data_IF_933647269544
#
_entry.id   IF_933647269544
#
_cell.length_a   1.000
_cell.length_b   1.000
_cell.length_c   1.000
_cell.angle_alpha   90.00
_cell.angle_beta   90.00
_cell.angle_gamma   90.00
#
_symmetry.space_group_name_H-M   'P 1'
#
loop_
_entity.id
_entity.type
_entity.pdbx_description
1 polymer ?
#
# COMPACT_ATOMS: atom_id res chain seq x y z
N UNK A 1 1.62 -16.13 -12.65
CA UNK A 1 2.43 -15.56 -11.53
C UNK A 1 2.68 -14.56 -11.08
N UNK A 2 2.66 -13.62 -11.64
CA UNK A 2 3.04 -12.09 -11.49
C UNK A 2 1.96 -11.65 -11.25
N UNK A 3 0.34 -11.38 -11.51
CA UNK A 3 -0.65 -11.29 -11.58
C UNK A 3 -0.82 -11.45 -9.51
N UNK A 4 -0.71 -12.81 -8.95
CA UNK A 4 -1.15 -13.40 -8.05
C UNK A 4 -0.14 -12.80 -6.76
N UNK A 5 0.82 -12.27 -6.82
CA UNK A 5 1.66 -11.50 -5.96
C UNK A 5 0.98 -10.12 -5.92
N UNK A 6 0.62 -9.33 -7.09
CA UNK A 6 -0.03 -8.07 -6.81
C UNK A 6 -1.20 -8.51 -6.28
N UNK A 7 -2.34 -9.34 -6.34
CA UNK A 7 -3.30 -9.46 -5.62
C UNK A 7 -3.00 -10.13 -4.15
N UNK A 8 -2.07 -10.45 -3.61
CA UNK A 8 -1.38 -10.60 -2.48
C UNK A 8 -0.98 -9.20 -1.78
N UNK A 9 -0.16 -8.53 -2.40
CA UNK A 9 0.23 -6.87 -2.22
C UNK A 9 -1.13 -5.95 -1.73
N UNK A 10 -2.32 -6.44 -2.69
CA UNK A 10 -3.29 -5.53 -2.49
C UNK A 10 -4.49 -5.89 -1.09
N UNK A 11 -4.00 -7.28 -0.89
CA UNK A 11 -4.30 -7.77 0.36
C UNK A 11 -4.35 -7.34 1.56
N UNK A 12 -2.94 -6.96 1.89
CA UNK A 12 -1.73 -6.88 2.38
C UNK A 12 -2.48 -4.81 2.29
N UNK A 13 -2.67 -4.61 1.62
CA UNK A 13 -2.86 -2.85 1.64
C UNK A 13 -3.99 -2.61 1.91
N UNK A 14 -5.44 -3.83 1.75
CA UNK A 14 -6.59 -3.33 2.60
C UNK A 14 -6.70 -3.59 3.99
N UNK A 15 -6.13 -4.62 4.40
CA UNK A 15 -5.94 -4.77 6.02
C UNK A 15 -5.77 -3.74 6.54
N UNK A 16 -4.30 -2.85 5.82
CA UNK A 16 -3.88 -1.69 6.60
C UNK A 16 -4.73 -0.76 5.91
N UNK A 17 -5.42 -0.40 5.31
CA UNK A 17 -6.79 1.18 4.74
C UNK A 17 -8.06 0.70 5.54
N UNK A 18 -8.50 -0.60 5.71
CA UNK A 18 -9.83 -0.56 6.58
C UNK A 18 -9.73 0.24 7.89
N UNK A 19 -8.61 0.06 8.50
CA UNK A 19 -8.30 0.69 10.15
C UNK A 19 -9.00 1.70 10.10
N UNK A 20 -8.90 3.10 9.43
CA UNK A 20 -10.11 4.10 9.71
C UNK A 20 -11.35 4.47 8.83
N UNK A 21 -11.85 3.56 8.37
CA UNK A 21 -13.46 3.05 8.42
C UNK A 21 -13.70 2.44 10.17
N UNK A 22 -13.37 1.33 9.91
CA UNK A 22 -13.56 0.66 11.19
C UNK A 22 -13.16 1.16 12.72
N UNK A 23 -12.45 2.36 12.60
CA UNK A 23 -12.83 3.54 13.97
C UNK A 23 -13.41 4.20 13.41
N UNK A 24 -14.12 4.90 12.29
CA UNK A 24 -15.48 5.57 11.94
C UNK A 24 -16.43 5.19 12.68
N UNK A 25 -16.60 3.48 12.03
CA UNK A 25 -17.91 2.60 12.41
C UNK A 25 -17.65 1.97 14.12
N UNK A 26 -16.94 2.70 15.06
CA UNK A 26 -17.45 2.15 16.44
C UNK A 26 -16.42 0.84 16.77
N UNK A 27 -16.24 0.00 15.31
CA UNK A 27 -15.52 -1.33 15.38
C UNK A 27 -13.83 -1.24 16.43
N UNK A 28 -14.21 -0.89 17.50
CA UNK A 28 -12.69 -0.97 18.44
C UNK A 28 -12.10 -2.42 18.80
N UNK A 29 -13.01 -3.42 18.68
CA UNK A 29 -12.19 -4.86 18.67
C UNK A 29 -11.94 -5.56 17.34
N UNK A 30 -11.97 -5.08 15.91
CA UNK A 30 -12.04 -5.32 14.70
C UNK A 30 -10.20 -3.99 14.45
N UNK A 31 -10.19 -3.08 15.24
CA UNK A 31 -9.48 -2.01 14.53
C UNK A 31 -8.78 -2.56 15.50
N UNK A 32 -8.55 -3.01 16.59
CA UNK A 32 -7.35 -3.68 17.43
C UNK A 32 -6.91 -4.62 16.79
N UNK A 33 -7.26 -5.53 16.31
CA UNK A 33 -6.91 -7.06 15.69
C UNK A 33 -6.11 -6.49 14.70
N UNK A 34 -6.75 -5.95 13.63
CA UNK A 34 -6.27 -5.22 12.33
C UNK A 34 -4.72 -4.36 12.83
N UNK A 35 -4.18 -3.64 14.56
CA UNK A 35 -3.62 -2.81 15.22
C UNK A 35 -2.02 -3.80 15.46
N UNK A 36 -2.53 -5.24 15.87
CA UNK A 36 -1.71 -6.16 16.04
C UNK A 36 -0.89 -6.87 14.96
N UNK A 37 -1.79 -6.96 14.11
CA UNK A 37 -1.47 -7.28 12.40
C UNK A 37 -1.06 -6.31 11.56
N UNK A 38 -0.72 -4.92 11.82
CA UNK A 38 -0.60 -4.06 11.06
C UNK A 38 1.04 -4.38 10.81
N UNK A 39 2.18 -4.75 11.09
CA UNK A 39 3.62 -4.98 11.05
C UNK A 39 3.56 -5.74 9.86
N UNK A 40 2.64 -7.15 10.26
CA UNK A 40 3.05 -7.74 9.44
C UNK A 40 2.58 -7.62 7.80
N UNK A 41 0.84 -7.20 8.11
CA UNK A 41 0.63 -6.59 6.70
C UNK A 41 1.21 -5.58 6.21
N UNK A 42 2.02 -4.70 6.93
CA UNK A 42 2.95 -3.50 6.27
C UNK A 42 4.34 -4.45 5.45
N UNK A 43 4.96 -5.31 6.38
CA UNK A 43 6.14 -6.08 5.68
C UNK A 43 5.42 -6.95 4.32
N UNK A 44 4.39 -7.84 4.68
CA UNK A 44 3.75 -8.31 3.81
C UNK A 44 3.56 -7.88 2.47
N UNK A 45 3.08 -6.50 2.55
CA UNK A 45 2.59 -5.59 1.68
C UNK A 45 3.78 -4.96 0.85
N UNK A 46 5.27 -4.50 1.62
CA UNK A 46 6.50 -4.37 0.72
C UNK A 46 6.93 -5.71 -0.04
N UNK A 47 7.03 -6.58 0.51
CA UNK A 47 7.74 -8.12 0.23
C UNK A 47 7.08 -8.63 -1.06
N UNK A 48 5.77 -8.55 -1.05
CA UNK A 48 4.86 -9.22 -2.66
C UNK A 48 4.81 -7.70 -3.32
N UNK A 49 4.84 -6.57 -2.96
CA UNK A 49 4.97 -5.54 -4.41
C UNK A 49 6.43 -5.69 -4.61
N UNK A 50 7.42 -6.14 -4.08
CA UNK A 50 8.97 -6.11 -4.99
C UNK A 50 9.20 -7.29 -5.37
N UNK A 51 8.58 -8.50 -4.80
CA UNK A 51 8.35 -9.65 -5.91
C UNK A 51 7.16 -9.45 -7.30
N UNK A 52 6.28 -8.72 -7.05
CA UNK A 52 5.42 -8.15 -8.12
C UNK A 52 6.10 -7.30 -9.28
N UNK A 53 7.13 -6.56 -8.96
CA UNK A 53 7.40 -6.06 -9.62
C UNK A 53 8.63 -6.51 -10.46
N UNK A 54 9.33 -7.73 -9.84
CA UNK A 54 10.41 -8.20 -10.43
C UNK A 54 10.06 -8.78 -11.59
N UNK A 55 8.60 -9.49 -11.28
CA UNK A 55 8.29 -10.25 -12.05
C UNK A 55 7.70 -9.65 -13.17
N UNK A 56 7.19 -8.86 -12.82
CA UNK A 56 5.97 -7.81 -14.12
C UNK A 56 6.60 -6.85 -14.34
N UNK A 57 8.22 -6.98 -14.50
CA UNK A 57 9.20 -6.21 -15.30
C UNK A 57 8.95 -6.57 -16.45
N UNK A 58 9.35 -7.54 -16.97
CA UNK A 58 9.54 -8.35 -18.57
C UNK A 58 8.29 -8.43 -19.25
N UNK A 59 6.87 -8.06 -18.62
CA UNK A 59 5.56 -7.80 -18.79
C UNK A 59 5.03 -6.40 -19.37
N UNK A 60 6.27 -5.27 -18.53
CA UNK A 60 5.58 -4.03 -18.89
C UNK A 60 5.66 -3.44 -20.15
N UNK A 61 6.46 -4.09 -21.34
CA UNK A 61 6.19 -3.81 -22.09
C UNK A 61 5.13 -3.58 -23.23
N UNK A 62 4.00 -3.96 -22.62
CA UNK A 62 2.84 -4.59 -23.56
C UNK A 62 2.03 -3.66 -23.13
N UNK A 63 1.96 -3.31 -21.70
CA UNK A 63 1.12 -2.19 -21.42
C UNK A 63 1.64 -0.46 -21.44
N UNK A 64 0.70 0.23 -21.47
CA UNK A 64 1.10 1.58 -21.65
C UNK A 64 1.96 2.34 -20.24
N UNK A 65 2.65 3.25 -20.89
CA UNK A 65 3.66 4.00 -19.37
C UNK A 65 3.31 4.23 -18.39
N UNK A 66 1.72 4.72 -18.29
CA UNK A 66 1.30 4.86 -17.12
C UNK A 66 1.08 3.90 -16.02
N UNK A 67 0.89 2.48 -16.26
CA UNK A 67 0.67 1.70 -15.67
C UNK A 67 1.37 1.58 -14.45
N UNK A 68 2.69 0.95 -15.26
CA UNK A 68 3.82 0.86 -14.57
C UNK A 68 4.82 2.06 -13.44
N UNK A 69 4.18 3.27 -14.00
CA UNK A 69 4.48 4.55 -13.26
C UNK A 69 3.46 4.90 -11.98
N UNK A 70 2.30 4.26 -12.00
CA UNK A 70 1.54 4.59 -10.81
C UNK A 70 1.92 3.28 -10.06
N UNK A 71 2.34 2.24 -10.42
CA UNK A 71 2.80 1.03 -9.80
C UNK A 71 4.11 1.78 -8.81
N UNK A 72 5.39 2.29 -9.79
CA UNK A 72 6.23 2.51 -9.38
C UNK A 72 6.27 3.78 -8.20
N UNK A 73 4.98 4.39 -8.50
CA UNK A 73 4.43 5.65 -7.28
C UNK A 73 4.17 5.32 -6.15
N UNK A 74 2.97 4.10 -6.07
CA UNK A 74 3.24 3.23 -5.14
C UNK A 74 3.91 2.85 -4.27
N UNK A 75 4.73 2.23 -4.71
CA UNK A 75 5.97 1.68 -4.05
C UNK A 75 6.34 1.98 -3.66
N UNK A 76 6.80 3.29 -4.43
CA UNK A 76 8.07 4.83 -3.27
C UNK A 76 7.01 5.32 -1.93
N UNK A 77 5.74 5.47 -2.34
CA UNK A 77 4.86 6.13 -1.33
C UNK A 77 5.00 5.13 -0.40
N UNK A 78 4.57 4.04 -0.86
CA UNK A 78 4.90 3.29 0.91
C UNK A 78 6.28 3.13 1.63
N UNK A 79 7.29 3.11 0.77
CA UNK A 79 8.55 2.93 1.11
C UNK A 79 8.85 4.16 2.10
N UNK A 80 8.50 5.27 1.46
CA UNK A 80 8.17 6.85 2.21
C UNK A 80 7.17 6.82 3.14
N UNK A 81 6.09 6.14 3.03
CA UNK A 81 5.38 6.29 4.68
C UNK A 81 5.99 5.05 5.62
N UNK A 82 6.79 4.09 5.66
CA UNK A 82 7.05 3.18 6.12
C UNK A 82 8.29 4.31 6.91
N UNK A 83 9.61 4.57 5.94
CA UNK A 83 10.32 5.20 6.63
C UNK A 83 9.75 6.34 7.73
N UNK A 84 8.90 7.25 6.70
CA UNK A 84 8.44 8.47 8.11
C UNK A 84 7.89 7.88 9.09
N UNK A 85 7.10 6.60 9.16
CA UNK A 85 6.91 6.01 10.88
C UNK A 85 7.84 5.63 11.49
N UNK A 86 9.34 5.56 10.88
CA UNK A 86 10.07 4.62 12.15
C UNK A 86 10.92 5.81 11.75
N UNK A 87 11.10 6.34 11.22
CA UNK A 87 12.28 7.89 11.73
C UNK A 87 11.63 9.06 12.25
N UNK A 88 10.44 9.53 12.20
CA UNK A 88 10.33 10.79 12.51
C UNK A 88 9.81 10.69 14.50
N UNK A 89 9.92 11.52 15.40
CA UNK A 89 10.18 11.10 16.64
C UNK A 89 8.80 12.34 16.74
N UNK A 90 8.68 13.21 16.41
CA UNK A 90 7.47 14.27 16.62
C UNK A 90 6.41 13.41 16.30
N UNK A 91 5.39 12.81 17.14
CA UNK A 91 4.12 11.99 16.47
C UNK A 91 3.37 13.14 16.12
N UNK A 92 3.19 14.24 16.29
CA UNK A 92 2.30 14.79 15.78
C UNK A 92 2.71 14.94 14.32
N UNK A 93 3.68 15.80 14.09
CA UNK A 93 4.39 15.51 12.59
C UNK A 93 3.80 14.12 12.03
N UNK A 94 4.31 12.90 12.86
CA UNK A 94 4.37 11.84 12.27
C UNK A 94 2.88 11.13 11.61
N UNK A 95 2.01 11.78 12.37
CA UNK A 95 0.53 11.22 12.32
C UNK A 95 -0.01 12.16 11.53
N UNK A 96 0.16 13.59 10.83
CA UNK A 96 -0.11 14.12 9.56
C UNK A 96 0.27 13.83 8.50
N UNK A 97 2.11 13.33 8.62
CA UNK A 97 2.29 12.88 7.51
C UNK A 97 2.02 11.08 6.82
N UNK A 98 1.85 10.52 8.01
CA UNK A 98 1.40 9.08 7.85
C UNK A 98 -0.61 9.52 7.25
N UNK A 99 -0.76 10.09 7.49
CA UNK A 99 -2.20 10.64 6.74
C UNK A 99 -2.26 10.64 5.15
N UNK A 100 -1.51 11.61 5.44
CA UNK A 100 -1.18 12.34 3.87
C UNK A 100 -0.69 11.11 2.83
N UNK A 101 0.42 10.35 3.03
CA UNK A 101 1.23 9.06 2.43
C UNK A 101 0.27 8.28 2.29
N UNK A 102 -0.69 7.93 3.21
CA UNK A 102 -1.65 6.53 3.52
C UNK A 102 -2.50 7.12 2.22
N UNK A 103 -3.23 8.32 1.98
CA UNK A 103 -4.05 8.92 1.05
C UNK A 103 -3.82 8.98 -0.54
N UNK A 104 -2.04 9.17 -0.80
CA UNK A 104 -1.64 9.04 -1.31
C UNK A 104 -1.54 7.68 -1.85
N UNK A 105 -0.96 7.01 -1.00
CA UNK A 105 -0.57 5.52 -1.38
C UNK A 105 -2.10 4.71 -1.79
N UNK A 106 -3.32 5.16 -0.99
CA UNK A 106 -4.17 4.76 -1.75
C UNK A 106 -4.82 5.04 -3.24
N UNK A 107 -4.62 6.50 -3.47
CA UNK A 107 -4.13 7.17 -5.07
C UNK A 107 -3.72 6.05 -5.58
N UNK A 108 -2.90 6.42 -5.83
CA UNK A 108 -1.69 5.29 -6.50
C UNK A 108 -1.56 3.86 -6.90
N UNK A 109 -2.37 2.97 -6.12
CA UNK A 109 -3.09 1.65 -6.00
C UNK A 109 -4.01 1.76 -7.19
N UNK A 110 -5.21 2.32 -6.59
CA UNK A 110 -6.51 2.46 -7.13
C UNK A 110 -6.35 3.05 -8.67
N UNK A 111 -5.63 4.19 -9.04
CA UNK A 111 -5.12 4.23 -10.28
C UNK A 111 -4.45 3.20 -11.31
N UNK A 112 -3.24 2.57 -10.64
CA UNK A 112 -3.13 1.40 -11.20
C UNK A 112 -3.63 0.37 -11.24
N UNK A 113 -4.38 -0.09 -10.42
CA UNK A 113 -5.96 -1.00 -10.63
C UNK A 113 -6.33 -0.43 -11.69
N UNK A 114 -7.02 1.07 -12.18
CA UNK A 114 -7.90 1.11 -12.96
C UNK A 114 -7.04 1.20 -14.19
N UNK A 115 -6.22 1.53 -14.66
CA UNK A 115 -5.45 1.39 -15.93
C UNK A 115 -4.75 0.03 -16.15
N UNK A 116 -5.10 -1.02 -15.40
CA UNK A 116 -4.96 -2.54 -15.52
C UNK A 116 -5.75 -3.27 -16.34
N UNK A 117 -7.35 -2.54 -15.83
CA UNK A 117 -8.56 -2.58 -16.56
C UNK A 117 -9.23 -2.12 -17.93
N UNK A 118 -8.35 -0.70 -18.21
CA UNK A 118 -8.79 -0.31 -19.08
C UNK A 118 -7.61 -0.61 -20.52
#
# INVERSE_FOLDING_TARGET
MSLLFGYLTLACFILLAVKYPLRIAGAHKANALLMKLHEAASGGFLLFALIHVFFTFKALAIHGVWLPVMGAAALLTGLVLIYACHMTKDIRKKMCWHRWYSLALLMFIALHMVLYFI
#
